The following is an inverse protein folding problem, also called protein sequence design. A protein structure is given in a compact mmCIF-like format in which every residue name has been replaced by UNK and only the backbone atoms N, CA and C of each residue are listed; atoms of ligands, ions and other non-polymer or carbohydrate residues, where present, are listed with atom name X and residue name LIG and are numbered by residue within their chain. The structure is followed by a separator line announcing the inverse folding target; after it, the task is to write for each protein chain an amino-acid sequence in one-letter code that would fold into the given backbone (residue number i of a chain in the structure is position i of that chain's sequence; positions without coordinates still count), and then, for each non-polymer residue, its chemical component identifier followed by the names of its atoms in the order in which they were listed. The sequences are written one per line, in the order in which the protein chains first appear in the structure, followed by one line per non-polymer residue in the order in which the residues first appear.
data_IF_743342780326
#
_entry.id   IF_743342780326
#
_cell.length_a   1.000
_cell.length_b   1.000
_cell.length_c   1.000
_cell.angle_alpha   90.00
_cell.angle_beta   90.00
_cell.angle_gamma   90.00
#
_symmetry.space_group_name_H-M   'P 1'
#
loop_
_entity.id
_entity.type
_entity.pdbx_description
1 polymer ?
#
# COMPACT_ATOMS: atom_id res chain seq x y z
N UNK A 1 -36.45 -3.89 44.26
CA UNK A 1 -35.00 -3.98 44.25
C UNK A 1 -34.91 -4.05 42.67
N UNK A 2 -33.99 -2.70 41.85
CA UNK A 2 -34.60 -2.66 40.74
C UNK A 2 -33.06 -2.59 39.52
N UNK A 3 -33.44 -3.33 38.80
CA UNK A 3 -32.21 -4.14 38.14
C UNK A 3 -31.00 -3.11 37.77
N UNK A 4 -29.57 -3.70 38.49
CA UNK A 4 -28.57 -3.16 38.12
C UNK A 4 -27.81 -3.12 36.76
N UNK A 5 -28.16 -2.24 35.95
CA UNK A 5 -27.12 -1.64 34.90
C UNK A 5 -25.80 -2.23 34.77
N UNK A 6 -26.46 -3.28 33.49
CA UNK A 6 -24.92 -3.47 32.74
C UNK A 6 -25.15 -2.75 31.30
N UNK A 7 -24.66 -1.69 31.43
CA UNK A 7 -24.40 -0.65 30.24
C UNK A 7 -22.82 -0.42 30.20
N UNK A 8 -22.39 -2.12 29.61
CA UNK A 8 -21.52 -2.30 29.32
C UNK A 8 -21.22 -1.58 27.29
N UNK A 9 -21.16 -0.28 27.74
CA UNK A 9 -20.98 0.79 26.61
C UNK A 9 -19.54 0.40 26.18
N UNK A 10 -19.68 -0.48 24.79
CA UNK A 10 -18.53 -0.69 23.88
C UNK A 10 -18.49 0.34 23.23
N UNK A 11 -17.31 1.02 23.85
CA UNK A 11 -16.55 2.19 23.12
C UNK A 11 -16.06 1.75 22.91
N UNK A 12 -15.90 1.11 21.39
CA UNK A 12 -15.36 0.41 20.40
C UNK A 12 -14.19 1.51 19.98
N UNK A 13 -12.89 1.75 20.02
CA UNK A 13 -12.21 2.90 19.54
C UNK A 13 -12.25 3.02 18.25
N UNK A 14 -13.09 4.14 17.93
CA UNK A 14 -13.17 4.78 16.55
C UNK A 14 -12.09 5.10 16.00
N UNK A 15 -11.04 4.39 15.83
CA UNK A 15 -10.04 4.58 14.86
C UNK A 15 -10.36 5.73 13.43
N UNK A 16 -9.69 6.98 13.22
CA UNK A 16 -10.40 7.82 12.75
C UNK A 16 -10.40 7.27 11.58
N UNK A 17 -11.25 7.58 9.99
CA UNK A 17 -11.58 7.20 8.99
C UNK A 17 -10.56 7.63 8.34
N UNK A 18 -9.74 8.28 8.32
CA UNK A 18 -8.48 8.96 7.36
C UNK A 18 -7.25 8.17 8.12
N UNK A 19 -7.17 7.17 8.78
CA UNK A 19 -6.07 6.04 9.46
C UNK A 19 -6.88 4.58 8.86
N UNK A 20 -7.98 4.71 8.66
CA UNK A 20 -8.12 3.32 8.03
C UNK A 20 -7.76 3.36 6.08
N UNK A 21 -8.20 4.34 5.75
CA UNK A 21 -7.67 4.93 4.41
C UNK A 21 -6.36 4.91 4.28
N UNK A 22 -5.53 5.15 5.01
CA UNK A 22 -3.73 4.95 4.60
C UNK A 22 -3.65 3.83 5.17
N UNK A 23 -3.95 2.86 5.81
CA UNK A 23 -3.68 1.65 6.30
C UNK A 23 -4.02 0.52 4.58
N UNK A 24 -5.43 1.32 4.19
CA UNK A 24 -6.11 0.50 2.42
C UNK A 24 -4.28 0.89 1.72
N UNK A 25 -4.33 1.87 1.73
CA UNK A 25 -3.46 2.26 0.24
C UNK A 25 -2.34 1.51 0.48
N UNK A 26 -1.70 1.61 2.17
CA UNK A 26 -0.42 0.84 2.49
C UNK A 26 -0.44 -0.72 1.86
N UNK A 27 -1.28 -1.33 2.07
CA UNK A 27 -1.78 -2.64 2.04
C UNK A 27 -1.35 -3.23 0.49
N UNK A 28 -2.49 -2.12 -0.36
CA UNK A 28 -2.36 -1.99 -1.52
C UNK A 28 -0.77 -2.05 -2.27
N UNK A 29 -0.35 -0.93 -1.83
CA UNK A 29 1.37 -0.57 -2.27
C UNK A 29 1.92 -2.05 -1.83
N UNK A 30 1.76 -3.11 -0.81
CA UNK A 30 2.96 -3.78 -0.38
C UNK A 30 2.22 -5.29 -1.50
N UNK A 31 1.49 -5.33 -2.52
CA UNK A 31 0.76 -6.26 -3.13
C UNK A 31 1.33 -5.67 -4.10
N UNK A 32 2.07 -4.59 -4.45
CA UNK A 32 2.36 -4.10 -6.19
C UNK A 32 3.39 -3.96 -6.36
N UNK A 33 4.28 -3.54 -5.28
CA UNK A 33 5.76 -3.51 -4.91
C UNK A 33 6.36 -4.90 -4.70
N UNK A 34 7.15 -5.42 -5.48
CA UNK A 34 7.80 -6.81 -5.28
C UNK A 34 8.50 -7.31 -3.82
N UNK A 35 8.34 -8.31 -3.15
CA UNK A 35 8.90 -8.16 -1.84
C UNK A 35 8.02 -7.23 -1.37
N UNK A 36 7.13 -6.34 -1.46
CA UNK A 36 6.80 -5.33 -0.54
C UNK A 36 5.79 -6.19 0.68
N UNK A 37 4.86 -7.24 0.42
CA UNK A 37 4.25 -7.91 1.46
C UNK A 37 5.51 -8.60 3.08
N UNK A 38 6.67 -8.56 2.78
CA UNK A 38 7.85 -8.84 4.13
C UNK A 38 8.29 -6.99 4.22
N UNK A 39 7.91 -6.36 3.77
CA UNK A 39 8.34 -4.88 4.74
C UNK A 39 7.42 -4.56 5.36
N UNK A 40 7.50 -4.44 6.69
CA UNK A 40 6.45 -4.26 7.80
C UNK A 40 6.96 -2.73 8.06
N UNK A 41 8.24 -2.25 7.68
CA UNK A 41 8.69 -0.72 7.57
C UNK A 41 8.13 -0.14 6.88
N UNK A 42 7.13 1.09 6.60
CA UNK A 42 6.85 1.97 5.54
C UNK A 42 7.81 2.23 5.31
N UNK A 43 8.87 2.65 6.08
CA UNK A 43 9.96 3.40 5.13
C UNK A 43 10.50 2.95 4.07
N UNK A 44 10.65 1.61 4.76
CA UNK A 44 11.85 0.61 3.73
C UNK A 44 10.66 0.31 2.39
N UNK A 45 9.50 0.16 2.63
CA UNK A 45 8.29 0.27 1.33
C UNK A 45 7.93 1.13 0.58
N UNK A 46 7.97 2.55 0.70
CA UNK A 46 8.52 3.39 0.27
C UNK A 46 9.55 3.66 -1.01
N UNK A 47 10.77 3.70 -0.35
CA UNK A 47 12.41 3.49 -0.73
C UNK A 47 12.31 2.38 -2.33
N UNK A 48 11.08 1.53 -1.97
CA UNK A 48 11.55 0.26 -3.32
C UNK A 48 10.59 0.54 -3.62
N UNK A 49 9.25 0.98 -3.33
CA UNK A 49 8.59 1.63 -4.56
C UNK A 49 8.98 2.40 -5.27
N UNK A 50 9.31 3.28 -4.72
CA UNK A 50 10.61 4.27 -5.91
C UNK A 50 11.30 3.34 -6.58
N UNK A 51 12.22 2.92 -6.33
CA UNK A 51 13.41 2.03 -6.89
C UNK A 51 12.47 1.24 -8.21
N UNK A 52 11.13 0.63 -7.61
CA UNK A 52 10.49 -0.14 -8.57
C UNK A 52 9.73 0.58 -9.72
N UNK A 53 9.35 1.63 -9.64
CA UNK A 53 9.19 2.43 -10.41
C UNK A 53 9.81 3.00 -12.08
N UNK A 54 11.32 3.32 -10.67
CA UNK A 54 12.21 3.90 -11.85
C UNK A 54 12.73 2.44 -12.76
N UNK A 55 12.71 1.26 -12.36
CA UNK A 55 12.90 0.48 -12.93
C UNK A 55 12.46 -0.03 -13.88
N UNK A 56 11.02 0.06 -13.69
CA UNK A 56 9.60 -0.30 -14.61
C UNK A 56 9.50 0.92 -15.77
N UNK A 57 10.36 2.29 -14.97
CA UNK A 57 10.08 3.20 -16.47
C UNK A 57 11.59 3.33 -17.40
N UNK A 58 12.29 2.35 -17.03
CA UNK A 58 13.81 2.00 -17.65
C UNK A 58 13.24 0.85 -18.70
N UNK A 59 12.49 -0.27 -18.33
CA UNK A 59 12.07 -1.19 -19.05
C UNK A 59 11.71 -0.60 -20.19
N UNK A 60 10.01 -0.02 -19.33
CA UNK A 60 9.24 0.31 -20.83
C UNK A 60 9.81 1.23 -22.00
N UNK A 61 10.96 2.36 -21.47
CA UNK A 61 11.74 3.40 -22.19
C UNK A 61 12.67 1.89 -23.56
N UNK A 62 13.28 1.05 -22.87
CA UNK A 62 13.95 -0.46 -23.83
C UNK A 62 13.41 -0.52 -24.34
N UNK A 63 11.72 -1.29 -23.98
CA UNK A 63 11.00 -1.93 -24.74
C UNK A 63 10.51 -1.45 -25.85
N UNK A 64 10.21 0.09 -25.84
CA UNK A 64 9.75 1.20 -26.60
C UNK A 64 10.81 1.53 -27.64
N UNK A 65 12.19 1.35 -27.53
CA UNK A 65 12.96 1.53 -28.34
C UNK A 65 13.20 0.23 -29.21
N UNK A 66 13.49 -0.49 -28.79
CA UNK A 66 13.70 -2.16 -29.45
C UNK A 66 11.66 -1.94 -30.43
N UNK A 67 11.14 -1.79 -29.79
CA UNK A 67 9.75 -1.79 -30.52
C UNK A 67 9.85 -0.64 -31.98
N UNK A 68 10.29 0.41 -31.75
CA UNK A 68 10.79 1.35 -32.96
C UNK A 68 11.71 1.08 -34.23
N UNK A 69 12.52 0.19 -33.71
CA UNK A 69 13.36 -0.56 -34.53
C UNK A 69 12.89 -1.85 -35.08
N UNK A 70 11.92 -2.40 -34.68
CA UNK A 70 11.46 -3.55 -35.64
C UNK A 70 9.99 -3.48 -36.35
N UNK A 71 9.30 -1.83 -35.72
CA UNK A 71 8.44 -1.35 -36.54
C UNK A 71 8.79 -0.51 -37.44
N UNK A 72 10.16 -0.11 -38.02
CA UNK A 72 10.36 0.90 -38.64
C UNK A 72 10.80 -0.15 -40.06
#
# INVERSE_FOLDING_TARGET
MEELSSETSKRRARVPARRRAVRKKVRELQRLVPGGNDLRRPELLYARAADYILLLRMKVHVLRALSKMYTA
#
